data_IF_630412687874
#
_entry.id   IF_630412687874
#
_cell.length_a   1.000
_cell.length_b   1.000
_cell.length_c   1.000
_cell.angle_alpha   90.00
_cell.angle_beta   90.00
_cell.angle_gamma   90.00
#
_symmetry.space_group_name_H-M   'P 1'
#
loop_
_entity.id
_entity.type
_entity.pdbx_description
1 polymer ?
#
# COMPACT_ATOMS: atom_id res chain seq x y z
N UNK A 1 -25.17 -1.79 -11.39
CA UNK A 1 -24.77 -2.64 -11.42
C UNK A 1 -23.29 -3.06 -10.86
N UNK A 2 -23.32 -3.30 -9.64
CA UNK A 2 -22.22 -3.77 -9.45
C UNK A 2 -21.17 -4.31 -9.50
N UNK A 3 -20.09 -4.34 -10.32
CA UNK A 3 -18.81 -5.51 -11.06
C UNK A 3 -18.88 -6.33 -10.19
N UNK A 4 -18.77 -7.71 -10.12
CA UNK A 4 -17.64 -8.10 -9.87
C UNK A 4 -16.40 -8.81 -9.92
N UNK A 5 -15.20 -8.93 -8.96
CA UNK A 5 -14.02 -8.81 -9.98
C UNK A 5 -14.07 -10.78 -10.31
N UNK A 6 -13.57 -10.46 -11.81
CA UNK A 6 -13.58 -11.26 -12.77
C UNK A 6 -12.05 -12.01 -13.17
N UNK A 7 -10.42 -11.29 -12.26
CA UNK A 7 -9.63 -11.51 -12.49
C UNK A 7 -9.11 -13.42 -11.90
N UNK A 8 -8.15 -14.08 -12.35
CA UNK A 8 -7.72 -15.27 -11.95
C UNK A 8 -6.99 -14.84 -10.63
N UNK A 9 -6.11 -13.90 -9.94
CA UNK A 9 -4.87 -13.44 -9.31
C UNK A 9 -5.59 -14.07 -7.86
N UNK A 10 -4.60 -14.07 -6.81
CA UNK A 10 -5.47 -14.86 -5.68
C UNK A 10 -5.49 -13.31 -4.85
N UNK A 11 -6.52 -12.79 -4.47
CA UNK A 11 -7.09 -11.67 -3.74
C UNK A 11 -7.82 -11.91 -2.11
N UNK A 12 -7.36 -11.45 -1.21
CA UNK A 12 -8.54 -11.47 -0.16
C UNK A 12 -9.22 -11.00 0.15
N UNK A 13 -10.50 -11.34 0.26
CA UNK A 13 -11.75 -10.43 0.31
C UNK A 13 -11.68 -9.43 1.62
N UNK A 14 -12.30 -8.70 1.77
CA UNK A 14 -12.20 -7.74 2.49
C UNK A 14 -12.79 -7.97 3.77
N UNK A 15 -13.38 -9.01 3.95
CA UNK A 15 -13.83 -9.81 5.38
C UNK A 15 -12.72 -10.40 5.91
N UNK A 16 -12.32 -10.99 5.41
CA UNK A 16 -10.99 -11.62 5.64
C UNK A 16 -9.63 -10.98 5.83
N UNK A 17 -9.75 -10.12 5.10
CA UNK A 17 -8.46 -9.15 5.36
C UNK A 17 -8.95 -8.44 6.79
N UNK A 18 -10.24 -7.85 7.27
CA UNK A 18 -10.19 -7.25 8.05
C UNK A 18 -10.64 -8.18 9.75
N UNK A 19 -9.98 -9.66 9.33
CA UNK A 19 -9.91 -10.75 10.41
C UNK A 19 -8.85 -10.52 11.45
N UNK A 20 -8.78 -10.18 12.67
CA UNK A 20 -8.05 -9.59 13.55
C UNK A 20 -6.77 -11.12 13.17
N UNK A 21 -5.70 -10.78 13.80
CA UNK A 21 -4.41 -12.25 13.65
C UNK A 21 -4.89 -13.37 14.67
N UNK A 22 -5.33 -12.42 15.78
CA UNK A 22 -5.06 -12.63 17.41
C UNK A 22 -6.33 -13.86 17.02
N UNK A 23 -7.23 -14.17 16.27
CA UNK A 23 -8.27 -14.75 16.35
C UNK A 23 -7.91 -16.03 15.66
N UNK A 24 -6.96 -15.94 15.01
CA UNK A 24 -6.52 -17.08 13.29
C UNK A 24 -5.58 -17.74 14.45
N UNK A 25 -4.50 -17.48 14.91
CA UNK A 25 -3.71 -17.78 16.05
C UNK A 25 -2.45 -18.33 14.53
N UNK A 26 -1.24 -18.44 15.24
CA UNK A 26 -0.24 -18.74 14.68
C UNK A 26 -0.19 -19.76 13.31
N UNK A 27 -0.84 -20.54 13.88
CA UNK A 27 -0.82 -21.82 12.98
C UNK A 27 -1.84 -21.44 11.66
N UNK A 28 -3.07 -21.02 12.02
CA UNK A 28 -4.02 -20.48 11.40
C UNK A 28 -3.80 -19.26 10.47
N UNK A 29 -2.70 -18.66 10.80
CA UNK A 29 -2.19 -17.30 9.66
C UNK A 29 -1.61 -17.88 8.79
N UNK A 30 -0.35 -18.78 9.38
CA UNK A 30 0.34 -19.69 8.46
C UNK A 30 -0.13 -20.69 7.21
N UNK A 31 -1.38 -21.23 7.67
CA UNK A 31 -2.13 -21.60 6.52
C UNK A 31 -3.01 -21.11 5.49
N UNK A 32 -3.25 -20.00 6.06
CA UNK A 32 -4.26 -18.82 4.79
C UNK A 32 -2.96 -17.73 3.86
N UNK A 33 -1.63 -17.69 4.38
CA UNK A 33 -0.70 -17.39 3.72
C UNK A 33 -0.24 -18.83 3.27
N UNK A 34 0.08 -19.75 3.25
CA UNK A 34 0.53 -20.48 2.52
C UNK A 34 -0.87 -21.07 1.34
N UNK A 35 -1.69 -20.97 1.50
CA UNK A 35 -2.87 -21.35 0.76
C UNK A 35 -3.11 -19.92 -0.55
N UNK A 36 -3.38 -18.67 0.64
CA UNK A 36 -3.15 -17.75 -1.06
C UNK A 36 -1.92 -17.39 -1.56
N UNK A 37 -0.80 -18.03 -1.27
CA UNK A 37 0.45 -17.52 -2.09
C UNK A 37 0.71 -19.14 -2.51
N UNK A 38 -0.41 -19.83 -2.41
CA UNK A 38 0.29 -21.42 -3.16
C UNK A 38 1.84 -21.74 -2.69
N UNK A 39 2.13 -21.59 -0.90
CA UNK A 39 3.54 -21.88 -0.43
C UNK A 39 2.92 -23.04 0.71
N UNK A 40 3.94 -23.51 0.68
CA UNK A 40 3.99 -24.79 2.27
C UNK A 40 5.42 -24.92 3.06
N UNK A 41 5.36 -23.60 3.71
CA UNK A 41 6.00 -23.08 5.09
C UNK A 41 5.75 -23.71 6.03
N UNK A 42 6.45 -24.03 6.92
CA UNK A 42 6.72 -24.83 8.29
C UNK A 42 6.35 -23.51 9.09
N UNK A 43 6.46 -23.65 10.41
CA UNK A 43 6.62 -22.61 11.47
C UNK A 43 8.20 -23.62 11.90
N UNK A 44 8.78 -23.56 11.78
CA UNK A 44 10.16 -24.51 12.49
C UNK A 44 11.56 -23.28 11.78
N UNK A 45 10.55 -22.55 11.20
CA UNK A 45 11.68 -20.91 11.11
C UNK A 45 11.20 -20.06 12.15
N UNK A 46 12.27 -20.11 13.17
CA UNK A 46 11.96 -18.97 14.39
C UNK A 46 11.93 -17.58 13.80
N UNK A 47 12.37 -17.34 12.94
CA UNK A 47 11.85 -15.61 12.61
C UNK A 47 10.64 -15.65 12.09
N UNK A 48 9.99 -16.40 11.70
CA UNK A 48 8.52 -16.46 11.39
C UNK A 48 7.31 -16.37 12.17
N UNK A 49 7.08 -17.31 13.11
CA UNK A 49 6.62 -17.18 14.62
C UNK A 49 7.01 -15.26 15.12
N UNK A 50 8.03 -14.85 14.90
CA UNK A 50 8.57 -13.46 15.69
C UNK A 50 8.05 -12.52 15.09
N UNK A 51 7.71 -12.70 13.32
CA UNK A 51 7.36 -11.35 12.44
C UNK A 51 5.41 -11.78 12.74
N UNK A 52 4.81 -12.70 12.99
CA UNK A 52 3.45 -12.58 13.01
C UNK A 52 2.98 -12.62 14.61
N UNK A 53 3.80 -12.64 15.12
CA UNK A 53 3.05 -12.59 16.70
C UNK A 53 3.30 -11.20 17.24
N UNK A 54 4.60 -10.19 16.90
CA UNK A 54 4.73 -9.12 17.10
C UNK A 54 3.26 -8.23 17.15
N UNK A 55 2.14 -8.39 16.12
CA UNK A 55 1.36 -6.97 15.88
C UNK A 55 -0.22 -7.73 15.78
N UNK A 56 -0.32 -6.59 16.69
CA UNK A 56 -1.92 -6.38 17.18
C UNK A 56 -2.64 -6.01 15.63
N UNK A 57 -2.44 -6.90 14.60
CA UNK A 57 -2.53 -6.26 13.29
C UNK A 57 -3.81 -7.33 12.94
N UNK A 58 -4.87 -6.70 11.62
CA UNK A 58 -5.73 -7.47 10.96
C UNK A 58 -4.69 -8.53 10.08
N UNK A 59 -5.57 -9.77 9.19
CA UNK A 59 -4.76 -10.10 8.08
C UNK A 59 -4.27 -9.49 7.00
N UNK A 60 -5.12 -8.47 6.38
CA UNK A 60 -5.06 -7.73 5.13
C UNK A 60 -3.39 -6.67 5.66
N UNK A 61 -3.29 -6.62 6.68
CA UNK A 61 -2.00 -5.61 7.14
C UNK A 61 -1.03 -6.95 7.61
N UNK A 62 -1.39 -8.13 8.22
CA UNK A 62 -0.19 -9.19 8.13
C UNK A 62 0.24 -9.38 6.68
N UNK A 63 -0.86 -9.85 5.70
CA UNK A 63 -0.78 -10.44 4.50
C UNK A 63 -0.15 -9.28 3.49
N UNK A 64 -0.31 -8.01 3.22
CA UNK A 64 0.55 -6.89 2.94
C UNK A 64 1.72 -6.54 3.10
N UNK A 65 2.12 -6.88 4.41
CA UNK A 65 3.77 -6.52 4.82
C UNK A 65 4.72 -7.81 4.16
N UNK A 66 3.75 -8.92 4.33
CA UNK A 66 4.63 -9.96 4.68
C UNK A 66 5.19 -11.04 2.86
N UNK A 67 3.58 -10.62 2.36
CA UNK A 67 4.04 -11.51 0.78
C UNK A 67 5.03 -10.67 0.01
N UNK A 68 5.06 -9.70 -0.06
CA UNK A 68 6.73 -9.75 -0.79
C UNK A 68 8.32 -10.13 -0.42
N UNK A 69 8.17 -10.37 0.74
CA UNK A 69 9.29 -10.95 1.58
C UNK A 69 9.03 -12.06 1.58
N UNK A 70 7.59 -12.71 1.29
CA UNK A 70 7.26 -14.19 2.06
C UNK A 70 8.02 -15.33 1.26
N UNK A 71 8.58 -15.12 -0.16
CA UNK A 71 9.53 -16.04 -0.46
C UNK A 71 11.17 -15.67 -0.29
N UNK A 72 11.51 -14.68 0.75
CA UNK A 72 13.21 -15.04 1.36
C UNK A 72 13.66 -15.75 1.58
N UNK A 73 14.90 -16.21 1.21
CA UNK A 73 15.69 -17.07 0.85
C UNK A 73 16.09 -17.23 1.96
N UNK A 74 17.20 -18.53 2.74
CA UNK A 74 17.04 -18.80 3.71
C UNK A 74 18.35 -18.08 4.47
N UNK A 75 19.02 -17.28 3.56
CA UNK A 75 20.72 -16.95 4.17
C UNK A 75 19.44 -15.27 4.68
N UNK A 76 18.46 -14.83 4.81
CA UNK A 76 18.23 -13.43 4.83
C UNK A 76 16.71 -14.02 5.79
N UNK A 77 16.62 -13.59 7.17
CA UNK A 77 15.09 -14.00 7.14
C UNK A 77 14.62 -12.81 7.01
N UNK A 78 13.19 -12.84 6.94
CA UNK A 78 11.88 -11.94 6.49
C UNK A 78 12.57 -10.85 7.38
N UNK A 79 12.30 -10.63 8.63
CA UNK A 79 12.92 -9.75 9.75
C UNK A 79 13.63 -8.65 9.58
N UNK A 80 14.60 -9.50 8.72
CA UNK A 80 16.14 -8.95 8.19
C UNK A 80 15.80 -7.63 7.28
N UNK A 81 15.27 -8.58 6.04
CA UNK A 81 14.68 -7.92 5.01
C UNK A 81 14.04 -6.55 5.34
N UNK A 82 12.48 -7.00 6.18
CA UNK A 82 12.02 -5.63 6.54
C UNK A 82 12.48 -4.71 7.20
N UNK A 83 13.58 -4.75 7.95
CA UNK A 83 14.26 -3.79 8.80
C UNK A 83 15.01 -2.60 7.36
N UNK A 84 15.49 -3.48 6.76
CA UNK A 84 16.54 -3.09 5.55
C UNK A 84 15.56 -2.52 4.67
N UNK A 85 14.67 -2.41 4.51
CA UNK A 85 13.87 -2.22 3.57
C UNK A 85 13.04 -0.51 4.64
N UNK A 86 13.21 -0.75 5.55
CA UNK A 86 12.76 0.65 6.15
C UNK A 86 13.75 1.69 6.49
N UNK A 87 14.49 1.03 7.08
CA UNK A 87 16.08 1.84 6.92
C UNK A 87 16.26 3.01 5.95
N UNK A 88 16.64 1.63 4.41
CA UNK A 88 16.89 2.71 3.63
C UNK A 88 15.89 3.90 3.04
N UNK A 89 14.12 2.97 3.22
CA UNK A 89 13.30 4.38 2.82
C UNK A 89 13.27 5.54 3.97
N UNK A 90 13.81 5.30 5.34
CA UNK A 90 13.68 6.33 5.93
C UNK A 90 14.45 7.27 5.94
N UNK A 91 16.22 6.86 5.38
CA UNK A 91 17.22 7.48 5.03
C UNK A 91 17.21 8.12 4.14
N UNK A 92 16.60 7.92 2.60
CA UNK A 92 15.80 8.34 1.69
C UNK A 92 15.31 9.26 2.12
N UNK A 93 14.47 9.54 2.74
CA UNK A 93 13.45 10.30 2.94
C UNK A 93 13.99 11.42 3.88
N UNK A 94 14.87 11.26 4.66
CA UNK A 94 15.98 12.10 5.47
C UNK A 94 16.93 13.42 4.29
N UNK A 95 17.34 12.17 3.93
CA UNK A 95 18.11 12.89 2.53
C UNK A 95 17.38 13.81 1.60
N UNK A 96 16.24 13.58 1.60
CA UNK A 96 15.78 14.07 0.42
C UNK A 96 15.36 15.76 1.25
N UNK A 97 15.33 15.49 2.64
CA UNK A 97 14.87 17.42 2.95
C UNK A 97 16.08 17.89 3.45
N UNK A 98 16.67 19.13 2.49
CA UNK A 98 17.72 19.46 3.53
C UNK A 98 17.53 21.10 3.51
N UNK A 99 17.39 21.31 5.62
CA UNK A 99 16.98 22.38 6.01
C UNK A 99 14.91 22.46 5.50
N UNK A 100 14.94 23.55 4.43
CA UNK A 100 13.87 23.76 3.86
C UNK A 100 13.66 23.65 2.85
N UNK A 101 14.70 23.30 1.92
CA UNK A 101 14.25 22.62 0.55
C UNK A 101 14.20 21.35 0.40
N UNK A 102 13.87 20.82 -0.70
CA UNK A 102 13.27 19.62 -1.22
C UNK A 102 14.64 19.18 -2.09
N UNK A 103 15.28 18.38 -1.65
CA UNK A 103 16.99 18.37 -2.52
C UNK A 103 16.50 17.09 -3.69
N UNK A 104 15.44 16.01 -3.25
CA UNK A 104 15.50 15.47 -3.88
C UNK A 104 13.62 15.50 -4.27
N UNK A 105 12.96 15.82 -5.39
CA UNK A 105 12.23 16.13 -5.21
C UNK A 105 11.14 14.79 -6.53
N UNK A 106 12.32 13.80 -6.64
CA UNK A 106 11.79 11.77 -7.18
C UNK A 106 11.63 11.71 -5.54
N UNK A 107 10.63 11.23 -5.32
CA UNK A 107 10.53 10.41 -4.45
C UNK A 107 9.09 9.71 -4.28
N UNK A 108 9.33 8.21 -4.26
CA UNK A 108 8.07 7.07 -3.74
C UNK A 108 7.30 7.86 -2.95
N UNK A 109 6.25 7.28 -3.18
CA UNK A 109 5.14 7.67 -2.14
C UNK A 109 5.54 6.87 -0.37
N UNK A 110 4.76 7.74 0.42
CA UNK A 110 4.80 7.33 1.57
C UNK A 110 4.57 5.99 1.83
N UNK A 111 2.87 5.81 1.25
CA UNK A 111 2.34 5.04 1.93
C UNK A 111 1.49 4.39 -0.10
N UNK A 112 0.64 3.29 -0.81
CA UNK A 112 -0.16 2.57 -1.51
C UNK A 112 -0.95 2.25 -0.63
N UNK A 113 -1.81 2.25 -1.30
CA UNK A 113 -3.22 0.59 -1.14
C UNK A 113 -2.72 -0.36 -1.80
N UNK A 114 -2.22 -1.82 -0.97
CA UNK A 114 -2.48 -2.51 -1.96
C UNK A 114 -3.86 -3.00 -1.93
N UNK A 115 -4.58 -3.37 -3.32
CA UNK A 115 -5.45 -4.08 -3.67
C UNK A 115 -5.79 -5.30 -3.33
N UNK A 116 -4.93 -6.23 -2.93
CA UNK A 116 -5.32 -7.74 -2.55
C UNK A 116 -5.27 -8.17 -1.44
N UNK A 117 -4.42 -6.91 -0.53
CA UNK A 117 -4.86 -6.81 0.28
C UNK A 117 -5.65 -6.08 1.31
N UNK A 118 -6.37 -5.27 0.70
CA UNK A 118 -7.16 -4.26 1.00
C UNK A 118 -6.47 -3.30 2.08
N UNK A 119 -5.95 -3.02 1.84
CA UNK A 119 -4.71 -2.15 3.22
C UNK A 119 -3.75 -0.91 2.27
N UNK A 120 -3.62 0.22 3.04
CA UNK A 120 -2.83 0.91 2.87
C UNK A 120 -1.40 0.23 3.48
N UNK A 121 -0.65 0.22 2.94
CA UNK A 121 1.07 -0.32 3.64
C UNK A 121 2.03 1.00 2.89
N UNK A 122 3.01 0.67 3.82
CA UNK A 122 4.16 1.85 3.54
C UNK A 122 4.38 1.55 2.56
N UNK A 123 5.50 2.16 1.51
CA UNK A 123 5.34 1.69 -0.32
C UNK A 123 6.54 0.91 0.10
N UNK A 124 7.69 0.94 0.77
CA UNK A 124 8.85 0.03 1.20
C UNK A 124 8.71 -1.27 1.20
N UNK A 125 7.37 -1.99 1.64
CA UNK A 125 6.69 -3.37 1.58
C UNK A 125 6.21 -3.77 0.00
N UNK A 126 6.20 -3.11 -0.47
CA UNK A 126 5.50 -2.98 -1.74
C UNK A 126 6.07 -4.15 -3.25
N UNK A 127 6.19 -5.12 -3.79
CA UNK A 127 6.40 -5.59 -4.96
C UNK A 127 6.43 -4.87 -5.93
N UNK A 128 6.18 -3.96 -5.68
CA UNK A 128 6.30 -2.79 -7.44
C UNK A 128 7.15 -2.01 -7.79
N UNK A 129 8.23 -2.38 -6.30
CA UNK A 129 9.64 -1.80 -6.85
C UNK A 129 10.67 -2.59 -6.18
N UNK A 130 10.53 -3.81 -5.96
CA UNK A 130 11.70 -4.96 -5.63
C UNK A 130 12.11 -5.09 -7.43
N UNK A 131 13.65 -4.13 -7.44
CA UNK A 131 14.05 -4.47 -8.93
C UNK A 131 13.99 -6.13 -8.73
N UNK A 132 13.59 -6.40 -10.29
CA UNK A 132 14.56 -8.17 -10.56
C UNK A 132 15.54 -7.83 -10.49
N UNK A 133 16.35 -6.83 -10.55
CA UNK A 133 17.71 -6.49 -11.28
C UNK A 133 18.68 -5.83 -9.94
N UNK A 134 18.56 -5.76 -8.02
CA UNK A 134 19.53 -6.26 -7.62
C UNK A 134 20.37 -7.13 -7.85
N UNK A 135 20.43 -7.76 -8.80
CA UNK A 135 21.52 -8.75 -8.78
C UNK A 135 22.60 -8.45 -9.36
N UNK A 136 22.64 -7.39 -10.51
CA UNK A 136 23.76 -6.83 -11.11
C UNK A 136 23.49 -5.02 -11.30
N UNK A 137 24.26 -4.41 -10.77
CA UNK A 137 24.58 -2.94 -11.13
C UNK A 137 26.20 -2.43 -10.52
N UNK A 138 27.42 -3.54 -10.67
CA UNK A 138 28.08 -2.81 -11.47
C UNK A 138 28.49 -2.23 -12.28
N UNK A 139 27.98 -1.25 -12.72
CA UNK A 139 28.23 -0.20 -13.72
C UNK A 139 27.63 0.47 -14.11
N UNK A 140 27.31 1.53 -14.30
CA UNK A 140 27.07 3.17 -14.33
C UNK A 140 25.57 2.82 -15.48
N UNK A 141 24.77 2.91 -14.47
CA UNK A 141 23.56 3.58 -15.58
C UNK A 141 22.74 2.02 -16.62
N UNK A 142 21.61 1.33 -15.80
CA UNK A 142 20.60 1.20 -16.56
C UNK A 142 19.23 1.18 -15.76
N UNK A 143 18.65 2.17 -16.45
CA UNK A 143 17.25 2.45 -16.38
C UNK A 143 16.45 1.14 -16.02
N UNK A 144 16.28 -0.02 -15.88
CA UNK A 144 15.24 -0.78 -15.61
C UNK A 144 13.90 -0.53 -15.66
N UNK A 145 12.99 -0.03 -16.05
CA UNK A 145 11.55 0.16 -15.82
C UNK A 145 11.25 -1.60 -15.32
N UNK A 146 10.93 -1.61 -13.91
CA UNK A 146 10.12 -2.70 -13.77
C UNK A 146 8.84 -1.71 -13.64
N UNK A 147 7.81 -2.51 -14.12
CA UNK A 147 6.61 -2.18 -14.84
C UNK A 147 6.20 -2.16 -13.04
N UNK A 148 6.03 -1.11 -12.41
CA UNK A 148 5.74 -1.07 -10.94
C UNK A 148 3.82 -1.18 -11.69
N UNK A 149 3.19 -2.23 -11.49
CA UNK A 149 1.64 -2.33 -11.13
C UNK A 149 0.99 -1.35 -10.36
N UNK A 150 1.53 -0.15 -10.01
CA UNK A 150 0.88 1.18 -8.84
C UNK A 150 0.15 1.77 -10.50
N UNK A 151 -1.18 2.30 -9.87
CA UNK A 151 -1.59 2.94 -10.63
C UNK A 151 -2.27 3.98 -9.59
N UNK A 152 -1.93 6.01 -10.02
CA UNK A 152 -2.46 7.03 -9.43
C UNK A 152 -4.47 6.80 -9.37
N UNK A 153 -5.27 7.12 -9.01
CA UNK A 153 -6.20 7.59 -8.95
C UNK A 153 -6.35 9.00 -8.91
N UNK A 154 -6.11 9.95 -10.02
CA UNK A 154 -6.65 11.15 -10.05
C UNK A 154 -7.79 11.48 -9.90
N UNK A 155 -8.28 12.07 -8.69
CA UNK A 155 -9.80 12.72 -8.69
C UNK A 155 -10.06 13.80 -8.89
N UNK A 156 -11.00 14.57 -9.09
CA UNK A 156 -11.38 15.81 -9.28
C UNK A 156 -12.14 16.30 -7.90
N UNK A 157 -11.66 17.42 -6.94
CA UNK A 157 -11.99 17.48 -5.93
C UNK A 157 -13.77 17.90 -5.66
N UNK A 158 -14.21 17.22 -5.21
CA UNK A 158 -15.65 17.86 -5.00
C UNK A 158 -15.92 18.95 -4.37
N UNK A 159 -17.07 19.42 -3.91
CA UNK A 159 -17.72 20.15 -2.41
C UNK A 159 -17.53 19.54 -1.36
N UNK A 160 -17.61 20.26 -0.60
CA UNK A 160 -17.33 19.89 0.97
C UNK A 160 -18.77 18.85 0.57
N UNK A 161 -20.18 19.63 0.46
CA UNK A 161 -21.44 18.90 1.02
C UNK A 161 -21.95 17.83 0.01
N UNK A 162 -20.63 16.94 -0.98
CA UNK A 162 -21.19 16.70 -1.78
C UNK A 162 -20.18 15.43 -1.59
N UNK A 163 -19.55 15.17 -0.75
CA UNK A 163 -18.55 14.44 -0.08
C UNK A 163 -18.66 13.65 2.22
N UNK A 164 -18.03 13.01 1.83
CA UNK A 164 -18.56 12.45 2.97
C UNK A 164 -17.00 11.70 3.74
N UNK A 165 -16.37 12.19 5.15
CA UNK A 165 -15.46 11.50 5.51
C UNK A 165 -15.78 10.55 5.85
N UNK A 166 -15.39 9.00 5.84
CA UNK A 166 -15.46 7.36 6.17
C UNK A 166 -14.06 7.43 7.08
N UNK A 167 -14.44 6.50 8.09
CA UNK A 167 -13.23 5.51 9.01
C UNK A 167 -13.44 4.38 8.54
N UNK A 168 -12.16 4.02 7.90
CA UNK A 168 -11.98 2.66 7.06
C UNK A 168 -10.60 1.53 7.93
N UNK A 169 -11.25 0.41 7.67
CA UNK A 169 -9.90 -0.35 8.04
C UNK A 169 -8.95 -0.81 7.08
N UNK A 170 -9.46 0.00 5.81
CA UNK A 170 -8.17 0.09 4.76
C UNK A 170 -6.97 0.88 5.12
N UNK A 171 -7.06 2.04 5.61
CA UNK A 171 -6.57 2.81 6.67
C UNK A 171 -5.88 2.56 7.85
N UNK A 172 -6.28 1.62 8.12
CA UNK A 172 -6.11 1.21 10.13
C UNK A 172 -6.84 2.03 10.73
N UNK A 173 -7.96 2.33 10.55
CA UNK A 173 -8.89 3.42 11.04
C UNK A 173 -7.95 4.91 11.67
N UNK A 174 -6.76 5.24 10.85
CA UNK A 174 -5.42 6.06 11.13
C UNK A 174 -6.58 7.68 10.75
N UNK A 175 -7.20 7.99 9.87
CA UNK A 175 -7.78 9.24 9.70
C UNK A 175 -9.06 9.27 8.82
N UNK A 176 -10.34 9.67 8.82
CA UNK A 176 -11.27 9.95 7.91
C UNK A 176 -11.10 9.95 6.47
N UNK A 177 -11.60 8.96 5.78
CA UNK A 177 -10.78 9.56 4.51
C UNK A 177 -12.08 10.22 3.36
N UNK A 178 -11.89 11.58 2.54
CA UNK A 178 -13.13 12.10 1.78
C UNK A 178 -13.09 11.31 0.89
N UNK A 179 -14.59 10.82 0.32
CA UNK A 179 -15.35 10.66 -0.67
C UNK A 179 -16.47 10.75 -0.67
N UNK A 180 -16.55 10.86 -2.73
CA UNK A 180 -18.16 10.95 -2.56
C UNK A 180 -19.25 10.25 -2.24
N UNK A 181 -20.23 10.53 -1.53
CA UNK A 181 -21.60 10.54 -1.12
C UNK A 181 -22.06 9.12 -1.87
N UNK A 182 -22.20 8.78 -3.37
CA UNK A 182 -22.29 7.91 -3.74
C UNK A 182 -21.38 6.90 -4.47
N UNK A 183 -20.30 6.86 -3.63
CA UNK A 183 -18.77 6.09 -4.30
C UNK A 183 -19.09 4.77 -2.73
N UNK A 184 -17.78 4.11 -3.27
CA UNK A 184 -17.29 3.47 -1.95
C UNK A 184 -16.40 3.10 -2.73
N UNK A 185 -15.10 2.90 -1.59
CA UNK A 185 -13.50 2.56 -1.62
C UNK A 185 -13.52 0.83 -2.39
N UNK A 186 -14.58 -0.02 -1.99
CA UNK A 186 -14.31 -1.36 -2.08
C UNK A 186 -15.33 -1.06 -4.25
N UNK A 187 -16.15 -0.57 -4.53
CA UNK A 187 -16.06 -0.14 -5.69
C UNK A 187 -14.85 0.09 -6.46
N UNK A 188 -14.01 1.28 -5.97
CA UNK A 188 -12.86 1.56 -6.71
C UNK A 188 -12.07 0.25 -6.42
N UNK A 189 -11.98 -0.26 -5.43
CA UNK A 189 -10.93 -1.58 -5.40
C UNK A 189 -11.41 -2.71 -6.76
N UNK A 190 -12.56 -2.45 -7.03
CA UNK A 190 -13.25 -4.00 -7.87
C UNK A 190 -12.56 -3.41 -9.28
N UNK A 191 -13.18 -2.25 -9.29
CA UNK A 191 -12.90 -1.90 -10.63
C UNK A 191 -11.01 -1.61 -11.11
N UNK A 192 -10.24 -0.88 -10.16
CA UNK A 192 -8.62 -1.36 -9.95
C UNK A 192 -8.37 -2.89 -10.36
N UNK A 193 -8.76 -3.58 -9.21
CA UNK A 193 -8.57 -5.19 -9.58
C UNK A 193 -9.24 -5.78 -10.61
N UNK A 194 -10.18 -5.19 -11.67
CA UNK A 194 -10.69 -5.75 -13.01
C UNK A 194 -9.85 -5.25 -14.00
N UNK A 195 -9.21 -4.23 -13.71
CA UNK A 195 -7.56 -3.61 -14.69
C UNK A 195 -6.46 -4.61 -14.43
N UNK A 196 -6.42 -5.56 -13.52
CA UNK A 196 -5.40 -6.08 -13.11
C UNK A 196 -4.33 -5.40 -12.50
N UNK A 197 -4.71 -4.16 -11.57
CA UNK A 197 -4.12 -3.37 -10.90
C UNK A 197 -3.56 -4.11 -9.91
N UNK A 198 -2.89 -4.41 -9.12
CA UNK A 198 -2.08 -4.54 -7.66
C UNK A 198 -1.77 -3.61 -6.55
N UNK A 199 -1.56 -2.65 -6.78
CA UNK A 199 -1.12 -1.17 -6.20
C UNK A 199 -1.44 0.00 -6.62
N UNK A 200 -2.33 0.41 -5.67
CA UNK A 200 -3.07 2.45 -6.12
C UNK A 200 -2.67 3.01 -5.01
N UNK A 201 -2.46 4.49 -5.50
CA UNK A 201 -2.23 5.49 -4.99
C UNK A 201 -3.38 6.19 -5.28
N UNK A 202 -4.16 6.48 -3.74
CA UNK A 202 -5.34 7.73 -3.58
C UNK A 202 -4.72 8.45 -2.98
N UNK A 203 -4.91 9.64 -3.32
CA UNK A 203 -3.91 10.69 -2.24
C UNK A 203 -5.04 10.74 -0.83
N UNK A 204 -6.22 10.98 -1.09
CA UNK A 204 -7.18 11.25 -0.01
C UNK A 204 -7.29 9.79 0.89
N UNK A 205 -6.17 8.91 0.29
CA UNK A 205 -6.36 7.36 1.57
C UNK A 205 -4.86 6.78 1.81
N UNK A 206 -3.58 7.46 0.96
CA UNK A 206 -2.16 7.39 1.01
C UNK A 206 -1.73 8.25 1.92
N UNK A 207 -2.33 9.71 1.98
CA UNK A 207 -1.81 10.71 2.67
C UNK A 207 -2.68 10.77 3.92
N UNK A 208 -1.66 11.15 5.11
CA UNK A 208 -2.86 11.37 6.55
C UNK A 208 -3.51 12.64 6.16
N UNK A 209 -5.13 12.35 6.40
CA UNK A 209 -6.12 13.72 6.59
C UNK A 209 -6.23 14.43 7.64
N UNK A 210 -6.92 15.12 7.68
CA UNK A 210 -7.22 16.09 9.00
C UNK A 210 -8.21 15.03 9.58
N UNK A 211 -8.47 15.44 11.09
CA UNK A 211 -8.75 15.07 11.96
C UNK A 211 -8.83 13.52 11.99
N UNK A 212 -7.90 12.58 11.99
CA UNK A 212 -7.29 11.32 12.24
C UNK A 212 -6.81 11.14 13.86
N UNK A 213 -5.73 9.53 13.96
CA UNK A 213 -5.11 10.14 14.90
C UNK A 213 -4.04 10.01 14.70
N UNK A 214 -2.99 10.55 15.66
CA UNK A 214 -1.96 11.52 15.36
C UNK A 214 -1.81 12.56 14.72
N UNK A 215 -2.66 13.19 14.34
CA UNK A 215 -2.72 13.99 13.63
C UNK A 215 -1.56 15.47 13.29
N UNK A 216 -0.73 15.35 14.81
CA UNK A 216 0.37 16.36 14.63
C UNK A 216 1.70 15.59 13.90
N UNK A 217 1.60 14.34 13.39
CA UNK A 217 2.43 13.77 12.25
C UNK A 217 1.84 14.11 10.90
N UNK A 218 0.96 14.62 10.81
CA UNK A 218 0.51 14.89 9.39
C UNK A 218 1.32 16.12 8.76
N UNK A 219 1.53 17.34 9.42
CA UNK A 219 2.33 18.07 9.38
C UNK A 219 3.57 18.55 8.55
N UNK A 220 4.25 17.37 9.53
CA UNK A 220 5.58 16.30 9.16
C UNK A 220 5.51 15.81 8.10
N UNK A 221 4.99 14.69 8.04
CA UNK A 221 4.83 14.11 6.94
C UNK A 221 4.30 14.84 5.56
N UNK A 222 3.50 15.91 5.22
CA UNK A 222 3.32 17.14 4.83
C UNK A 222 4.25 17.50 4.14
N UNK A 223 5.21 18.45 4.76
CA UNK A 223 6.37 18.89 4.79
C UNK A 223 7.13 18.64 3.70
N UNK A 224 7.02 17.21 3.32
CA UNK A 224 7.81 16.46 1.95
C UNK A 224 7.10 15.65 1.23
N UNK A 225 5.82 14.97 1.72
CA UNK A 225 4.87 14.28 1.04
C UNK A 225 4.10 15.00 0.14
N UNK A 226 3.94 15.96 0.23
CA UNK A 226 2.59 16.84 -0.57
C UNK A 226 3.53 17.70 -1.72
N UNK A 227 4.56 18.12 -1.37
CA UNK A 227 5.70 19.09 -2.43
C UNK A 227 6.37 17.82 -3.49
N UNK A 228 6.59 16.68 -3.35
CA UNK A 228 6.80 15.66 -4.08
C UNK A 228 5.93 14.47 -5.08
N UNK A 229 4.49 14.98 -4.48
CA UNK A 229 3.28 14.23 -5.23
C UNK A 229 3.23 14.29 -6.11
N UNK A 230 4.58 15.64 -7.16
CA UNK A 230 4.51 15.50 -8.72
C UNK A 230 4.98 13.98 -9.23
N UNK A 231 6.17 13.32 -8.48
CA UNK A 231 6.82 12.70 -8.69
C UNK A 231 6.19 11.36 -9.12
N UNK A 232 5.13 10.96 -7.84
CA UNK A 232 3.91 10.30 -8.07
C UNK A 232 3.04 9.77 -9.20
N UNK A 233 2.78 11.07 -9.99
CA UNK A 233 2.36 11.32 -11.22
C UNK A 233 2.50 10.96 -12.19
N UNK A 234 4.13 11.42 -12.33
CA UNK A 234 4.95 11.66 -13.33
C UNK A 234 5.17 10.14 -13.66
N UNK A 235 5.52 9.36 -12.42
CA UNK A 235 6.37 8.06 -12.79
C UNK A 235 5.62 6.51 -13.49
N UNK A 236 3.95 6.69 -13.12
CA UNK A 236 2.96 5.64 -13.06
C UNK A 236 2.45 6.14 -14.19
N UNK A 237 1.23 5.26 -14.82
CA UNK A 237 0.09 5.98 -15.57
C UNK A 237 -1.11 5.88 -14.51
N UNK A 238 -1.89 7.02 -14.87
CA UNK A 238 -3.10 7.72 -14.31
C UNK A 238 -3.93 7.30 -14.60
N UNK A 239 -4.73 6.48 -13.31
CA UNK A 239 -6.61 6.42 -14.08
C UNK A 239 -7.21 7.48 -13.71
N UNK A 240 -7.67 8.25 -14.32
CA UNK A 240 -8.63 9.74 -14.23
C UNK A 240 -9.95 8.84 -13.78
N UNK A 241 -10.09 9.23 -12.49
CA UNK A 241 -11.83 9.41 -11.82
C UNK A 241 -12.88 10.46 -12.10
N UNK A 242 -13.27 10.40 -12.77
CA UNK A 242 -13.91 11.97 -13.24
C UNK A 242 -14.95 11.77 -12.64
N UNK A 243 -14.99 11.53 -10.89
CA UNK A 243 -15.94 12.00 -9.72
C UNK A 243 -17.47 12.58 -10.53
N UNK A 244 -18.07 11.65 -11.00
CA UNK A 244 -19.19 11.66 -11.35
C UNK A 244 -19.93 12.69 -12.97
N UNK A 245 -18.86 12.85 -13.38
CA UNK A 245 -19.10 13.70 -14.94
C UNK A 245 -19.91 12.57 -15.35
N UNK A 246 -21.24 13.10 -16.36
CA UNK A 246 -22.13 12.47 -16.97
C UNK A 246 -23.52 12.16 -15.81
N UNK A 247 -23.62 13.04 -14.61
CA UNK A 247 -24.79 13.35 -13.92
C UNK A 247 -25.64 14.14 -14.51
N UNK A 248 -27.23 13.50 -14.57
CA UNK A 248 -28.16 14.26 -14.94
C UNK A 248 -28.62 15.21 -13.34
N UNK A 249 -28.85 16.50 -13.89
CA UNK A 249 -28.96 17.08 -12.13
C UNK A 249 -30.35 17.41 -12.68
#
# INVERSE_FOLDING_TARGET
MQRSYTGRTPIIPSSLADTPCATLGIPGLLDLFNTTLGTSRTLDTTSLSSVLEKNNYDFGTAYGRLRAVWSADNDVTIQDELRRREADDRKMRQEALVGNRIAQPYLQPRRVWDLYANRVVPWWISDAFIPRCYRECVTGMSIVITTSNVREISHAWMDARDRVDVQTAINGYEWPVPIPKDTSLDLIRIEMLNMRVEYAWLDVLCLRQKGGRRDELREKEWKLDVPTIGAVYEVNRVVVYLSGLGRQH
#
